data_IF_212279707445
#
_entry.id   IF_212279707445
#
_cell.length_a   1.000
_cell.length_b   1.000
_cell.length_c   1.000
_cell.angle_alpha   90.00
_cell.angle_beta   90.00
_cell.angle_gamma   90.00
#
_symmetry.space_group_name_H-M   'P 1'
#
loop_
_entity.id
_entity.type
_entity.pdbx_description
1 polymer ?
#
# COMPACT_ATOMS: atom_id res chain seq x y z
N UNK A 1 -23.82 11.30 -22.18
CA UNK A 1 -23.96 10.40 -22.45
C UNK A 1 -22.34 9.68 -22.04
N UNK A 2 -22.71 9.09 -21.24
CA UNK A 2 -21.82 8.01 -20.28
C UNK A 2 -20.72 7.56 -21.13
N UNK A 3 -19.19 7.81 -21.87
CA UNK A 3 -18.55 6.93 -22.39
C UNK A 3 -18.24 6.02 -21.37
N UNK A 4 -18.56 4.62 -21.49
CA UNK A 4 -18.39 3.47 -20.77
C UNK A 4 -16.68 3.77 -20.76
N UNK A 5 -15.88 3.06 -20.09
CA UNK A 5 -14.54 2.90 -20.08
C UNK A 5 -14.54 1.57 -21.11
N UNK A 6 -13.26 1.53 -21.35
CA UNK A 6 -13.24 0.40 -22.48
C UNK A 6 -12.24 -1.17 -21.29
N UNK A 7 -12.69 -1.93 -21.33
CA UNK A 7 -12.52 -3.36 -20.96
C UNK A 7 -11.08 -3.41 -20.55
N UNK A 8 -9.91 -3.08 -21.49
CA UNK A 8 -8.58 -2.79 -21.13
C UNK A 8 -8.44 -1.75 -19.90
N UNK A 9 -9.03 -0.54 -20.47
CA UNK A 9 -8.38 -0.12 -18.77
C UNK A 9 -8.90 -0.05 -17.90
N UNK A 10 -10.14 -1.19 -17.59
CA UNK A 10 -10.36 -0.74 -16.36
C UNK A 10 -9.51 -2.13 -15.69
N UNK A 11 -8.95 -3.35 -16.29
CA UNK A 11 -8.10 -4.44 -16.58
C UNK A 11 -6.35 -3.58 -16.12
N UNK A 12 -6.17 -2.49 -16.44
CA UNK A 12 -5.15 -2.04 -16.32
C UNK A 12 -5.50 -1.50 -15.02
N UNK A 13 -6.35 -0.41 -14.61
CA UNK A 13 -6.88 0.27 -13.14
C UNK A 13 -6.50 -0.40 -12.21
N UNK A 14 -7.34 -1.72 -12.02
CA UNK A 14 -7.54 -3.04 -11.37
C UNK A 14 -6.25 -3.65 -11.23
N UNK A 15 -5.09 -3.82 -12.12
CA UNK A 15 -3.64 -4.25 -11.75
C UNK A 15 -3.15 -2.59 -10.97
N UNK A 16 -2.95 -1.41 -11.48
CA UNK A 16 -2.95 -0.85 -11.26
C UNK A 16 -2.47 -0.75 -9.62
N UNK A 17 -3.85 -0.39 -8.85
CA UNK A 17 -4.38 -0.67 -7.33
C UNK A 17 -3.91 -2.01 -6.90
N UNK A 18 -3.80 -2.77 -7.49
CA UNK A 18 -3.26 -4.36 -6.67
C UNK A 18 -2.08 -4.29 -6.57
N UNK A 19 -1.31 -3.70 -7.47
CA UNK A 19 0.22 -3.92 -7.64
C UNK A 19 0.89 -2.76 -6.01
N UNK A 20 0.22 -1.64 -6.37
CA UNK A 20 0.51 0.00 -5.35
C UNK A 20 0.04 -0.61 -3.92
N UNK A 21 -1.03 -1.11 -3.63
CA UNK A 21 -1.75 -1.28 -2.79
C UNK A 21 -0.38 -2.79 -2.04
N UNK A 22 0.46 -3.26 -2.82
CA UNK A 22 1.00 -4.92 -2.37
C UNK A 22 2.50 -3.98 -1.89
N UNK A 23 2.56 -2.90 -2.64
CA UNK A 23 3.81 -1.77 -2.74
C UNK A 23 3.78 -1.49 -1.22
N UNK A 24 2.61 -0.85 -0.67
CA UNK A 24 2.10 -0.15 0.32
C UNK A 24 2.64 -0.73 1.35
N UNK A 25 1.76 -1.86 1.46
CA UNK A 25 2.02 -3.19 2.29
C UNK A 25 4.15 -3.65 2.51
N UNK A 26 4.57 -3.57 2.05
CA UNK A 26 5.89 -4.11 1.77
C UNK A 26 6.96 -2.50 2.60
N UNK A 27 6.31 -1.20 1.74
CA UNK A 27 7.18 -0.08 2.25
C UNK A 27 6.68 0.16 3.56
N UNK A 28 5.53 0.37 4.07
CA UNK A 28 5.24 0.26 5.72
C UNK A 28 5.90 -0.74 6.63
N UNK A 29 6.52 -2.11 6.34
CA UNK A 29 7.05 -3.31 7.05
C UNK A 29 8.27 -2.60 7.05
N UNK A 30 9.26 -2.21 5.79
CA UNK A 30 10.63 -1.57 5.85
C UNK A 30 10.18 -0.55 6.68
N UNK A 31 9.81 0.27 6.74
CA UNK A 31 9.72 1.53 7.43
C UNK A 31 10.06 1.25 9.13
N UNK A 32 9.08 0.36 9.53
CA UNK A 32 8.82 -0.17 10.89
C UNK A 32 9.98 -1.16 10.94
N UNK A 33 10.48 -1.72 10.39
CA UNK A 33 11.78 -2.21 10.42
C UNK A 33 13.00 -1.35 11.04
N UNK A 34 13.31 0.02 10.27
CA UNK A 34 13.73 1.13 10.82
C UNK A 34 14.20 1.62 11.73
N UNK A 35 12.15 1.96 11.98
CA UNK A 35 12.19 2.35 13.28
C UNK A 35 12.27 1.60 14.61
N UNK A 36 12.21 0.50 13.89
CA UNK A 36 12.81 -0.47 15.41
C UNK A 36 14.28 -0.37 15.78
N UNK A 37 15.48 -0.45 14.46
CA UNK A 37 16.78 -0.21 14.82
C UNK A 37 16.97 1.03 14.75
N UNK A 38 16.64 1.87 14.24
CA UNK A 38 16.84 4.14 14.01
C UNK A 38 16.54 4.59 14.13
N UNK A 39 15.14 4.28 15.23
CA UNK A 39 13.97 5.01 15.86
C UNK A 39 14.78 6.15 16.65
N UNK A 40 15.92 5.88 17.39
CA UNK A 40 16.25 6.49 18.53
C UNK A 40 17.79 7.63 18.35
N UNK A 41 17.91 7.02 17.00
CA UNK A 41 18.93 7.91 15.83
C UNK A 41 18.51 9.33 15.65
N UNK A 42 19.65 10.31 15.19
CA UNK A 42 19.24 11.44 14.90
C UNK A 42 18.91 11.22 13.40
N UNK A 43 18.35 10.14 12.37
CA UNK A 43 17.54 9.84 11.55
C UNK A 43 16.29 9.51 11.00
N UNK A 44 15.87 9.18 12.99
CA UNK A 44 14.29 8.46 13.40
C UNK A 44 13.69 9.12 13.00
N UNK A 45 13.48 10.82 12.91
CA UNK A 45 12.52 11.44 12.55
C UNK A 45 11.95 11.50 10.78
N UNK A 46 13.02 11.24 10.29
CA UNK A 46 13.08 11.30 9.08
C UNK A 46 12.39 10.23 8.18
N UNK A 47 13.23 8.78 9.19
CA UNK A 47 12.34 7.53 8.91
C UNK A 47 10.62 7.55 8.99
N UNK A 48 10.24 8.09 10.36
CA UNK A 48 8.69 8.29 10.49
C UNK A 48 8.08 9.59 9.80
N UNK A 49 9.04 10.04 9.22
CA UNK A 49 8.33 11.47 8.32
C UNK A 49 7.46 10.53 7.31
N UNK A 50 8.75 9.98 6.27
CA UNK A 50 8.86 8.93 5.68
C UNK A 50 7.70 7.87 5.45
N UNK A 51 7.80 7.32 6.92
CA UNK A 51 6.49 6.07 7.25
C UNK A 51 5.45 6.80 7.02
N UNK A 52 4.89 7.78 7.36
CA UNK A 52 3.63 8.79 7.66
C UNK A 52 3.08 8.64 6.07
N UNK A 53 3.67 9.03 5.16
CA UNK A 53 3.38 9.32 3.88
C UNK A 53 2.84 8.08 3.57
N UNK A 54 3.76 7.10 3.90
CA UNK A 54 3.54 5.92 3.14
C UNK A 54 2.07 5.34 3.82
N UNK A 55 1.84 5.84 5.27
CA UNK A 55 -0.35 5.50 5.67
C UNK A 55 -0.63 6.16 4.90
N UNK A 56 -0.80 7.51 4.58
CA UNK A 56 -1.58 8.18 3.85
C UNK A 56 -1.61 7.53 2.60
N UNK A 57 -0.63 6.65 1.81
CA UNK A 57 -0.79 6.55 0.47
C UNK A 57 -1.64 4.68 0.37
N UNK A 58 -1.14 3.88 1.73
CA UNK A 58 -2.06 2.94 1.83
C UNK A 58 -3.23 2.93 2.36
N UNK A 59 -3.99 4.26 2.71
CA UNK A 59 -5.35 4.63 3.18
C UNK A 59 -6.13 4.63 1.88
N UNK A 60 -5.30 5.66 0.96
CA UNK A 60 -5.37 6.11 -0.07
C UNK A 60 -6.31 5.16 -1.24
N UNK A 61 -5.39 3.49 -1.40
CA UNK A 61 -5.39 2.76 -1.93
C UNK A 61 -6.45 1.87 -1.49
N UNK A 62 -6.43 1.99 -0.35
CA UNK A 62 -8.17 0.88 0.38
C UNK A 62 -9.32 1.65 0.07
N UNK A 63 -9.24 3.09 0.19
CA UNK A 63 -10.57 3.71 -0.50
C UNK A 63 -10.57 3.50 -1.91
N UNK A 64 -9.72 3.13 -2.85
CA UNK A 64 -10.07 3.11 -4.32
C UNK A 64 -10.49 1.60 -4.60
N UNK A 65 -9.78 0.46 -3.75
CA UNK A 65 -10.22 -0.78 -3.51
C UNK A 65 -11.79 -1.02 -4.72
N UNK A 66 -13.11 -0.54 -3.02
CA UNK A 66 -14.19 -0.55 -3.41
C UNK A 66 -15.11 0.27 -4.37
N UNK A 67 -14.46 1.25 -4.73
CA UNK A 67 -15.05 2.48 -5.61
C UNK A 67 -14.52 1.89 -7.28
N UNK A 68 -13.30 1.27 -7.26
CA UNK A 68 -13.37 0.35 -8.40
C UNK A 68 -13.54 -0.88 -9.02
N UNK A 69 -14.07 -1.74 -7.86
CA UNK A 69 -14.61 -2.96 -7.16
C UNK A 69 -13.39 -3.94 -7.77
N UNK A 70 -11.87 -3.51 -7.22
CA UNK A 70 -10.95 -4.33 -7.49
C UNK A 70 -10.90 -5.71 -6.41
N UNK A 71 -10.77 -6.80 -6.61
CA UNK A 71 -10.32 -7.80 -5.85
C UNK A 71 -9.13 -7.41 -5.45
N UNK A 72 -9.13 -7.29 -3.91
CA UNK A 72 -8.16 -7.59 -2.74
C UNK A 72 -7.05 -8.28 -3.38
N UNK A 73 -5.91 -8.29 -3.17
CA UNK A 73 -4.87 -9.23 -3.45
C UNK A 73 -4.78 -10.31 -2.56
N UNK A 74 -4.40 -11.50 -2.95
CA UNK A 74 -4.72 -12.86 -2.40
C UNK A 74 -3.61 -12.59 -1.56
N UNK A 75 -2.42 -11.54 -1.54
CA UNK A 75 -1.35 -11.84 -1.16
C UNK A 75 -1.90 -10.85 0.59
N UNK A 76 -2.38 -10.57 0.81
CA UNK A 76 -2.63 -9.13 1.53
C UNK A 76 -2.96 -10.39 3.15
N UNK A 77 -3.53 -11.55 3.07
CA UNK A 77 -3.39 -12.57 3.99
C UNK A 77 -1.71 -12.61 4.86
N UNK A 78 -0.61 -13.20 3.43
CA UNK A 78 0.31 -13.74 3.46
C UNK A 78 0.94 -12.83 4.01
N UNK A 79 0.93 -11.24 3.59
CA UNK A 79 1.65 -10.16 4.49
C UNK A 79 1.10 -10.32 5.96
N UNK A 80 -0.06 -10.26 6.19
CA UNK A 80 -0.37 -10.22 7.68
C UNK A 80 0.25 -10.93 8.38
N UNK A 81 0.28 -12.14 7.95
CA UNK A 81 1.10 -13.41 8.47
C UNK A 81 3.05 -13.61 8.44
N UNK A 82 3.23 -12.86 7.28
CA UNK A 82 4.63 -12.51 7.73
C UNK A 82 5.49 -11.41 8.20
N UNK A 83 4.01 -10.55 8.91
CA UNK A 83 4.33 -9.17 10.13
C UNK A 83 4.11 -9.35 10.85
N UNK A 84 4.04 -10.81 11.60
CA UNK A 84 4.07 -10.34 13.42
C UNK A 84 5.05 -12.07 13.04
N UNK A 85 6.11 -11.42 13.60
CA UNK A 85 7.20 -11.80 14.45
C UNK A 85 8.13 -10.93 14.74
#
# INVERSE_FOLDING_TARGET
MSRSVSPKVRALVDRIIRVDHAGELGANRIYQGQLMVLGKSSIGPKIKEMHDQEVEHFKKFQELIPIHRVRPTLLLPLWSIAGLH
#
